data_IF_181934263563
#
_entry.id   IF_181934263563
#
_cell.length_a   1.000
_cell.length_b   1.000
_cell.length_c   1.000
_cell.angle_alpha   90.00
_cell.angle_beta   90.00
_cell.angle_gamma   90.00
#
_symmetry.space_group_name_H-M   'P 1'
#
loop_
_entity.id
_entity.type
_entity.pdbx_description
1 polymer ?
#
# COMPACT_ATOMS: atom_id res chain seq x y z
N UNK A 1 -37.53 19.47 -3.06
CA UNK A 1 -36.34 19.35 -1.98
C UNK A 1 -35.56 17.84 -2.33
N UNK A 2 -35.46 17.47 -3.01
CA UNK A 2 -35.16 16.21 -3.65
C UNK A 2 -33.73 15.80 -3.82
N UNK A 3 -33.05 15.32 -4.00
CA UNK A 3 -31.48 14.61 -4.76
C UNK A 3 -30.63 15.63 -4.86
N UNK A 4 -29.73 16.21 -4.09
CA UNK A 4 -28.24 16.27 -3.84
C UNK A 4 -27.86 15.06 -3.35
N UNK A 5 -27.47 14.44 -2.69
CA UNK A 5 -26.91 13.18 -2.03
C UNK A 5 -26.17 12.08 -2.91
N UNK A 6 -26.77 11.95 -4.09
CA UNK A 6 -25.70 11.30 -4.76
C UNK A 6 -24.60 10.68 -5.55
N UNK A 7 -24.88 12.05 -5.87
CA UNK A 7 -23.83 12.16 -7.52
C UNK A 7 -22.54 12.34 -6.86
N UNK A 8 -22.06 12.04 -5.66
CA UNK A 8 -20.61 11.97 -5.41
C UNK A 8 -19.93 10.94 -5.43
N UNK A 9 -20.79 9.89 -4.84
CA UNK A 9 -20.23 8.55 -4.76
C UNK A 9 -19.93 7.83 -6.48
N UNK A 10 -20.27 8.07 -7.37
CA UNK A 10 -20.64 7.84 -8.75
C UNK A 10 -18.79 7.83 -9.29
N UNK A 11 -18.23 8.21 -8.69
CA UNK A 11 -16.72 8.83 -9.81
C UNK A 11 -15.89 8.37 -8.44
N UNK A 12 -15.98 7.43 -7.55
CA UNK A 12 -14.69 7.00 -6.91
C UNK A 12 -14.24 5.96 -7.43
N UNK A 13 -13.92 6.34 -9.27
CA UNK A 13 -12.95 5.29 -9.79
C UNK A 13 -12.71 5.76 -11.41
N UNK A 14 -11.44 5.83 -12.12
CA UNK A 14 -10.26 5.23 -11.82
C UNK A 14 -8.92 5.97 -11.66
N UNK A 15 -7.79 5.56 -10.95
CA UNK A 15 -6.88 5.95 -11.26
C UNK A 15 -6.19 5.97 -13.02
N UNK A 16 -6.19 7.54 -13.20
CA UNK A 16 -5.94 7.54 -14.43
C UNK A 16 -4.60 7.38 -15.22
N UNK A 17 -3.61 7.64 -14.05
CA UNK A 17 -1.90 7.36 -14.02
C UNK A 17 -1.46 6.15 -14.47
N UNK A 18 -2.34 5.13 -13.94
CA UNK A 18 -1.83 3.62 -13.49
C UNK A 18 -1.80 3.09 -14.98
N UNK A 19 -0.86 1.49 -14.68
CA UNK A 19 -0.97 0.75 -16.31
C UNK A 19 -2.27 0.33 -15.63
N UNK A 20 -2.93 -0.27 -16.70
CA UNK A 20 -4.41 -0.64 -17.13
C UNK A 20 -4.99 -2.21 -16.31
N UNK A 21 -3.24 -2.93 -16.13
CA UNK A 21 -3.35 -3.59 -14.90
C UNK A 21 -3.78 -4.05 -13.96
N UNK A 22 -2.87 -3.00 -13.11
CA UNK A 22 -2.97 -2.28 -11.66
C UNK A 22 -4.26 -1.96 -11.52
N UNK A 23 -4.87 -0.96 -12.80
CA UNK A 23 -6.00 -0.06 -12.63
C UNK A 23 -7.45 -1.41 -12.37
N UNK A 24 -7.35 -2.18 -13.57
CA UNK A 24 -8.57 -3.26 -12.98
C UNK A 24 -8.18 -4.24 -11.88
N UNK A 25 -6.95 -4.46 -11.35
CA UNK A 25 -7.26 -5.43 -9.98
C UNK A 25 -7.37 -4.30 -9.39
N UNK A 26 -6.89 -3.39 -8.92
CA UNK A 26 -7.50 -2.91 -7.89
C UNK A 26 -9.21 -2.28 -7.79
N UNK A 27 -9.76 -1.60 -9.34
CA UNK A 27 -10.93 -1.55 -9.55
C UNK A 27 -11.64 -2.60 -9.14
N UNK A 28 -11.67 -4.50 -9.60
CA UNK A 28 -12.51 -4.98 -9.55
C UNK A 28 -12.26 -5.75 -7.76
N UNK A 29 -11.45 -5.35 -7.20
CA UNK A 29 -11.54 -5.73 -5.49
C UNK A 29 -11.83 -4.29 -4.53
N UNK A 30 -12.25 -2.80 -5.46
CA UNK A 30 -12.91 -2.29 -4.70
C UNK A 30 -14.57 -2.47 -4.71
N UNK A 31 -14.95 -3.06 -6.14
CA UNK A 31 -16.35 -3.14 -6.65
C UNK A 31 -16.67 -4.20 -5.89
N UNK A 32 -15.70 -5.50 -5.30
CA UNK A 32 -16.26 -6.36 -4.75
C UNK A 32 -16.23 -6.15 -3.11
N UNK A 33 -15.57 -4.53 -2.33
CA UNK A 33 -15.45 -4.59 -1.00
C UNK A 33 -16.99 -3.54 -0.97
N UNK A 34 -17.37 -2.95 -2.26
CA UNK A 34 -18.24 -2.30 -1.92
C UNK A 34 -19.80 -3.00 -2.03
N UNK A 35 -19.94 -4.12 -2.64
CA UNK A 35 -20.69 -4.74 -3.03
C UNK A 35 -20.91 -5.63 -1.93
N UNK A 36 -19.93 -6.12 -0.70
CA UNK A 36 -19.67 -7.09 -0.19
C UNK A 36 -20.58 -5.95 1.10
N UNK A 37 -19.74 -4.91 1.41
CA UNK A 37 -20.18 -3.69 2.57
C UNK A 37 -21.52 -3.57 2.17
N UNK A 38 -22.25 -3.46 1.60
CA UNK A 38 -23.19 -2.91 0.70
C UNK A 38 -24.40 -4.23 1.54
N UNK A 39 -24.02 -5.71 1.33
CA UNK A 39 -24.68 -6.53 1.51
C UNK A 39 -24.52 -7.26 2.82
N UNK A 40 -24.06 -6.11 3.83
CA UNK A 40 -23.42 -6.54 5.40
C UNK A 40 -22.39 -8.07 5.75
N UNK A 41 -21.78 -8.14 4.65
CA UNK A 41 -21.40 -9.16 4.44
C UNK A 41 -19.58 -9.35 4.08
N UNK A 42 -19.08 -7.67 4.67
CA UNK A 42 -17.90 -7.71 4.45
C UNK A 42 -17.33 -8.37 5.61
N UNK A 43 -16.32 -9.02 5.11
CA UNK A 43 -15.14 -9.80 5.85
C UNK A 43 -13.41 -8.79 6.22
N UNK A 44 -13.11 -9.00 7.45
CA UNK A 44 -12.01 -9.04 7.71
C UNK A 44 -10.92 -9.02 6.33
N UNK A 45 -11.01 -10.24 5.67
CA UNK A 45 -9.75 -10.95 4.79
C UNK A 45 -10.18 -10.05 3.89
N UNK A 46 -11.40 -9.97 3.33
CA UNK A 46 -11.28 -9.16 2.08
C UNK A 46 -11.07 -7.17 1.85
N UNK A 47 -11.00 -6.69 3.17
CA UNK A 47 -10.72 -5.45 3.73
C UNK A 47 -8.89 -5.93 3.73
N UNK A 48 -8.63 -6.55 4.18
CA UNK A 48 -6.95 -6.86 4.17
C UNK A 48 -6.41 -7.04 2.67
N UNK A 49 -7.25 -8.14 1.70
CA UNK A 49 -6.93 -7.87 0.51
C UNK A 49 -6.99 -6.49 -0.17
N UNK A 50 -7.87 -5.40 -0.10
CA UNK A 50 -8.01 -4.58 -0.57
C UNK A 50 -6.80 -3.36 0.04
N UNK A 51 -6.20 -3.70 1.42
CA UNK A 51 -5.69 -2.72 1.92
C UNK A 51 -4.43 -2.93 1.12
N UNK A 52 -3.67 -3.98 0.81
CA UNK A 52 -2.71 -4.69 0.47
C UNK A 52 -2.63 -4.01 -1.49
N UNK A 53 -3.65 -3.88 -2.01
CA UNK A 53 -3.84 -3.00 -3.01
C UNK A 53 -3.86 -1.65 -3.18
N UNK A 54 -4.25 -0.94 -2.02
CA UNK A 54 -3.62 0.21 -1.76
C UNK A 54 -2.36 0.17 -1.26
N UNK A 55 -1.71 -0.56 -0.83
CA UNK A 55 -0.69 -0.05 -0.34
C UNK A 55 0.17 -0.64 -1.35
N UNK A 56 0.18 -1.41 -2.68
CA UNK A 56 0.41 -1.10 -3.69
C UNK A 56 0.51 0.51 -5.03
N UNK A 57 -1.00 0.34 -4.88
CA UNK A 57 -1.47 1.80 -5.24
C UNK A 57 -0.25 3.09 -5.30
N UNK A 58 -0.07 3.42 -3.55
CA UNK A 58 0.78 4.18 -2.93
C UNK A 58 1.90 3.91 -3.47
N UNK A 59 2.70 2.67 -3.39
CA UNK A 59 3.71 2.03 -3.59
C UNK A 59 4.64 3.21 -5.69
N UNK A 60 3.07 2.68 -6.54
CA UNK A 60 3.34 3.13 -7.68
C UNK A 60 3.27 4.63 -7.99
N UNK A 61 2.20 5.41 -7.36
CA UNK A 61 2.11 6.75 -7.33
C UNK A 61 3.15 7.51 -6.71
N UNK A 62 3.83 6.89 -5.65
CA UNK A 62 5.01 7.62 -5.34
C UNK A 62 6.30 7.00 -5.85
N UNK A 63 6.32 6.68 -6.50
CA UNK A 63 7.63 6.01 -7.65
C UNK A 63 7.24 6.60 -9.07
N UNK A 64 5.82 6.90 -9.00
CA UNK A 64 5.41 8.14 -11.16
C UNK A 64 6.14 9.36 -10.21
N UNK A 65 5.72 10.04 -8.71
CA UNK A 65 5.77 11.39 -8.58
C UNK A 65 7.08 11.58 -7.98
N UNK A 66 8.33 11.01 -7.94
CA UNK A 66 9.77 10.74 -8.03
C UNK A 66 10.02 10.78 -9.47
N UNK A 67 9.84 9.62 -10.51
CA UNK A 67 10.15 9.88 -11.84
C UNK A 67 10.00 11.17 -12.23
N UNK A 68 8.47 11.87 -11.97
CA UNK A 68 7.95 12.64 -12.75
C UNK A 68 9.02 14.18 -11.95
N UNK A 69 9.42 14.68 -10.72
CA UNK A 69 10.14 15.27 -9.74
C UNK A 69 11.70 15.35 -10.47
N UNK A 70 11.79 13.91 -10.54
CA UNK A 70 13.54 13.86 -10.91
C UNK A 70 13.77 14.52 -12.67
N UNK A 71 12.55 14.27 -13.24
CA UNK A 71 12.46 14.55 -14.92
C UNK A 71 12.57 16.01 -15.06
N UNK A 72 11.73 16.89 -14.14
CA UNK A 72 11.50 18.02 -14.16
C UNK A 72 12.72 18.63 -13.64
N UNK A 73 13.21 17.91 -12.72
CA UNK A 73 14.93 18.87 -12.18
C UNK A 73 15.77 18.91 -13.34
N UNK A 74 15.71 17.61 -13.49
CA UNK A 74 16.89 17.86 -14.98
C UNK A 74 16.62 18.69 -16.32
N UNK A 75 15.12 18.75 -16.66
CA UNK A 75 14.65 19.38 -17.78
C UNK A 75 14.92 20.71 -17.97
N UNK A 76 14.35 21.76 -16.48
CA UNK A 76 15.10 22.75 -15.78
C UNK A 76 15.96 23.06 -15.98
N UNK A 77 17.24 22.24 -15.39
CA UNK A 77 18.56 22.59 -15.73
C UNK A 77 18.81 22.22 -16.79
N UNK A 78 18.66 21.60 -17.89
CA UNK A 78 19.04 21.71 -19.34
C UNK A 78 17.85 23.13 -19.82
N UNK A 79 16.77 23.55 -19.38
CA UNK A 79 16.60 24.86 -20.24
C UNK A 79 17.26 25.83 -19.98
N UNK A 80 17.98 25.82 -18.86
CA UNK A 80 19.07 26.53 -18.64
C UNK A 80 20.20 27.05 -19.41
N UNK A 81 20.23 26.02 -20.04
CA UNK A 81 21.75 25.98 -20.83
C UNK A 81 21.56 26.11 -22.53
N UNK A 82 19.90 26.04 -22.72
CA UNK A 82 19.60 25.57 -23.54
C UNK A 82 19.25 26.60 -25.11
N UNK A 83 19.79 25.96 -26.61
CA UNK A 83 20.17 26.75 -27.46
C UNK A 83 19.07 27.35 -27.81
N UNK A 84 18.38 28.64 -29.30
CA UNK A 84 16.85 28.40 -29.25
C UNK A 84 16.49 27.86 -30.27
N UNK A 85 16.84 26.36 -30.57
CA UNK A 85 15.89 25.40 -31.23
C UNK A 85 15.88 24.20 -30.48
N UNK A 86 17.05 23.62 -29.20
CA UNK A 86 16.70 23.43 -28.01
C UNK A 86 15.41 23.51 -27.11
N UNK A 87 14.99 25.10 -26.78
CA UNK A 87 14.11 25.33 -26.21
C UNK A 87 12.80 25.27 -26.26
N UNK A 88 11.92 25.38 -27.04
CA UNK A 88 10.60 24.93 -27.42
C UNK A 88 10.55 23.17 -27.19
N UNK A 89 11.31 22.98 -27.72
CA UNK A 89 11.65 21.20 -27.56
C UNK A 89 11.41 21.02 -25.62
N UNK A 90 12.14 21.59 -25.05
CA UNK A 90 12.34 21.91 -23.67
C UNK A 90 11.19 21.95 -23.53
N UNK A 91 10.22 22.95 -23.21
CA UNK A 91 9.25 23.79 -23.04
C UNK A 91 8.43 22.80 -23.16
N UNK A 92 8.28 21.94 -23.86
CA UNK A 92 7.17 21.43 -24.60
C UNK A 92 7.10 19.96 -23.32
N UNK A 93 8.35 19.24 -23.30
CA UNK A 93 8.38 18.33 -23.11
C UNK A 93 8.04 18.57 -20.90
N UNK A 94 8.53 19.67 -20.55
CA UNK A 94 8.09 20.73 -19.40
C UNK A 94 6.74 20.04 -19.59
N UNK A 95 5.84 21.12 -19.67
CA UNK A 95 4.56 20.81 -20.01
C UNK A 95 4.06 19.81 -20.23
N UNK A 96 4.17 18.27 -20.73
CA UNK A 96 3.87 17.19 -20.79
C UNK A 96 4.17 16.99 -19.66
N UNK A 97 5.03 16.60 -18.65
CA UNK A 97 5.49 16.13 -17.23
C UNK A 97 4.99 17.10 -16.49
N UNK A 98 4.27 18.37 -16.37
CA UNK A 98 3.43 19.22 -15.67
C UNK A 98 1.83 18.89 -15.66
N UNK A 99 1.22 18.32 -16.78
CA UNK A 99 0.24 17.32 -16.92
C UNK A 99 -0.09 15.68 -16.27
N UNK A 100 1.68 15.18 -16.77
CA UNK A 100 1.51 14.28 -16.02
C UNK A 100 1.62 14.20 -14.41
N UNK A 101 2.36 14.98 -13.74
CA UNK A 101 2.38 15.36 -12.30
C UNK A 101 0.78 15.71 -11.86
N UNK A 102 0.07 16.44 -12.71
CA UNK A 102 -1.34 16.60 -12.70
C UNK A 102 -2.44 15.88 -12.41
N UNK A 103 -1.93 14.52 -13.08
CA UNK A 103 -2.65 13.18 -13.11
C UNK A 103 -2.20 12.63 -11.55
N UNK A 104 -0.69 12.42 -11.41
CA UNK A 104 -0.69 11.79 -10.38
C UNK A 104 -0.88 12.33 -8.91
N UNK A 105 -1.80 13.67 -9.44
CA UNK A 105 -1.64 14.45 -8.17
C UNK A 105 -3.43 14.13 -7.77
N UNK A 106 -4.15 14.04 -9.26
CA UNK A 106 -5.57 13.49 -8.97
C UNK A 106 -5.71 12.48 -8.23
N UNK A 107 -4.63 11.17 -9.38
CA UNK A 107 -4.72 9.87 -8.20
C UNK A 107 -4.17 9.77 -7.25
N UNK A 108 -3.73 10.47 -6.44
CA UNK A 108 -3.72 10.72 -4.56
C UNK A 108 -4.65 11.14 -4.10
N UNK A 109 -5.84 12.61 -4.54
CA UNK A 109 -6.54 12.62 -4.00
C UNK A 109 -7.53 11.28 -4.02
N UNK A 110 -7.74 10.36 -4.99
CA UNK A 110 -8.40 9.45 -4.89
C UNK A 110 -8.36 8.34 -4.03
N UNK A 111 -6.79 8.27 -4.07
CA UNK A 111 -6.55 7.30 -2.97
C UNK A 111 -6.64 7.68 -1.43
N UNK A 112 -6.54 9.11 -1.25
CA UNK A 112 -6.53 9.16 0.29
C UNK A 112 -8.08 9.42 0.62
N UNK A 113 -9.02 9.59 -0.21
CA UNK A 113 -10.48 9.18 -0.17
C UNK A 113 -10.76 7.74 0.11
N UNK A 114 -10.14 7.02 -1.14
CA UNK A 114 -10.31 5.64 -0.55
C UNK A 114 -10.32 5.17 0.78
N UNK A 115 -8.43 5.51 1.26
CA UNK A 115 -8.42 5.43 2.67
C UNK A 115 -9.34 5.84 3.58
N UNK A 116 -9.65 7.17 3.46
CA UNK A 116 -10.70 7.78 4.51
C UNK A 116 -12.26 6.78 4.07
N UNK A 117 -12.59 6.60 3.22
CA UNK A 117 -14.00 5.47 3.38
C UNK A 117 -13.63 3.64 3.84
N UNK A 118 -12.28 3.38 3.68
CA UNK A 118 -12.14 2.09 4.37
C UNK A 118 -12.19 2.75 6.24
N UNK A 119 -11.56 3.55 6.35
CA UNK A 119 -11.70 3.43 7.86
C UNK A 119 -13.06 3.78 8.66
N UNK A 120 -13.97 4.00 7.77
CA UNK A 120 -15.06 4.02 8.00
C UNK A 120 -15.83 2.70 8.16
N UNK A 121 -15.61 1.59 7.67
CA UNK A 121 -16.19 0.26 8.05
C UNK A 121 -15.95 -0.49 9.16
N UNK A 122 -17.33 -0.54 9.45
CA UNK A 122 -16.53 -1.76 11.01
C UNK A 122 -15.48 -2.80 10.51
N UNK A 123 -15.51 -3.63 9.34
CA UNK A 123 -14.87 -4.41 8.96
C UNK A 123 -13.44 -4.23 9.38
N UNK A 124 -13.07 -2.98 8.95
CA UNK A 124 -11.81 -2.36 9.39
C UNK A 124 -11.22 -1.74 10.55
N UNK A 125 -12.38 -1.39 11.26
CA UNK A 125 -12.52 -1.17 12.96
C UNK A 125 -12.08 -2.50 13.38
N UNK A 126 -13.11 -3.50 13.26
CA UNK A 126 -12.77 -4.96 14.19
C UNK A 126 -11.52 -5.22 13.84
N UNK A 127 -10.95 -5.41 12.35
CA UNK A 127 -9.67 -5.67 12.24
C UNK A 127 -8.53 -5.08 13.05
N UNK A 128 -8.67 -3.61 12.99
CA UNK A 128 -7.67 -2.53 13.85
C UNK A 128 -7.94 -3.09 15.82
N UNK A 129 -9.25 -3.42 16.31
CA UNK A 129 -9.46 -4.11 17.46
C UNK A 129 -8.44 -5.48 17.64
N UNK A 130 -8.57 -6.11 16.45
CA UNK A 130 -8.15 -7.85 16.74
C UNK A 130 -6.51 -6.99 16.86
N UNK A 131 -5.74 -6.48 15.90
CA UNK A 131 -4.19 -6.19 16.30
C UNK A 131 -3.93 -5.85 17.25
N UNK A 132 -4.65 -5.09 17.90
CA UNK A 132 -4.17 -3.88 19.20
C UNK A 132 -4.23 -5.01 20.18
N UNK A 133 -5.18 -6.06 20.33
CA UNK A 133 -5.63 -6.95 21.27
C UNK A 133 -4.64 -7.78 21.21
N UNK A 134 -4.10 -8.13 20.04
CA UNK A 134 -2.97 -8.96 19.82
C UNK A 134 -1.23 -8.59 19.86
N UNK A 135 -1.52 -7.53 19.63
CA UNK A 135 -0.01 -6.27 20.61
C UNK A 135 0.02 -6.32 21.66
N UNK A 136 -1.15 -6.02 22.63
CA UNK A 136 -0.86 -6.33 24.01
C UNK A 136 -0.60 -7.68 24.83
N UNK A 137 -1.38 -8.58 24.01
CA UNK A 137 -1.17 -9.99 24.49
C UNK A 137 -0.15 -10.57 24.15
N UNK A 138 0.90 -9.97 23.20
CA UNK A 138 2.02 -10.56 23.05
C UNK A 138 2.92 -9.86 24.04
N UNK A 139 3.12 -8.47 24.45
CA UNK A 139 3.44 -7.42 24.92
C UNK A 139 3.19 -8.25 26.86
N UNK A 140 1.93 -8.88 26.94
CA UNK A 140 1.48 -9.65 28.72
C UNK A 140 2.45 -10.94 28.43
N UNK A 141 2.42 -12.04 26.93
CA UNK A 141 3.20 -12.84 26.77
C UNK A 141 4.52 -12.78 27.15
N UNK A 142 5.64 -11.63 26.36
CA UNK A 142 6.55 -11.42 26.91
C UNK A 142 6.54 -11.23 28.49
N UNK A 143 5.74 -10.56 29.22
CA UNK A 143 6.20 -10.45 30.73
C UNK A 143 5.47 -11.78 31.41
N UNK A 144 5.04 -12.82 30.72
CA UNK A 144 4.95 -14.17 31.17
C UNK A 144 6.00 -15.00 31.27
N UNK A 145 7.16 -14.54 32.22
CA UNK A 145 8.59 -15.11 32.48
C UNK A 145 8.57 -15.92 30.71
N UNK A 146 9.54 -16.09 30.12
CA UNK A 146 10.34 -17.04 29.56
C UNK A 146 11.46 -17.28 31.05
N UNK A 147 11.54 -18.70 30.69
CA UNK A 147 12.61 -18.92 31.83
C UNK A 147 14.00 -18.41 31.07
N UNK A 148 15.09 -17.44 31.80
CA UNK A 148 15.77 -17.27 31.83
C UNK A 148 16.77 -18.58 31.29
N UNK A 149 16.70 -19.23 30.10
CA UNK A 149 17.32 -20.07 29.64
C UNK A 149 19.20 -19.86 29.41
N UNK A 150 19.96 -19.98 30.16
CA UNK A 150 21.41 -19.31 29.48
C UNK A 150 21.47 -19.98 28.15
N UNK A 151 22.34 -19.15 27.39
CA UNK A 151 22.70 -19.53 26.51
C UNK A 151 23.60 -21.13 26.50
N UNK A 152 24.43 -21.41 27.48
CA UNK A 152 24.92 -22.59 27.81
C UNK A 152 23.95 -23.80 28.15
N UNK A 153 22.75 -23.41 28.51
CA UNK A 153 21.54 -24.42 28.84
C UNK A 153 20.51 -24.86 27.27
N UNK A 154 21.07 -24.09 27.10
CA UNK A 154 20.02 -23.96 25.72
C UNK A 154 21.19 -24.73 24.34
N UNK A 155 22.20 -24.66 24.70
CA UNK A 155 23.34 -25.45 24.09
C UNK A 155 23.54 -27.08 24.98
N UNK A 156 22.67 -27.17 25.62
CA UNK A 156 23.10 -28.50 27.09
C UNK A 156 21.70 -29.46 26.24
N UNK A 157 20.63 -28.64 26.07
CA UNK A 157 19.58 -29.19 25.62
C UNK A 157 19.75 -29.44 24.10
N UNK A 158 20.10 -28.47 23.00
CA UNK A 158 20.12 -29.04 21.46
C UNK A 158 21.23 -29.99 21.43
N UNK A 159 22.13 -30.49 22.29
CA UNK A 159 23.03 -31.84 22.47
C UNK A 159 22.69 -32.53 22.38
N UNK A 160 21.20 -32.87 23.32
CA UNK A 160 20.68 -33.86 23.57
C UNK A 160 19.28 -33.93 22.40
N UNK A 161 18.80 -33.59 21.71
CA UNK A 161 18.13 -33.75 20.44
C UNK A 161 18.81 -34.73 20.15
N UNK A 162 17.84 -36.00 19.66
CA UNK A 162 18.33 -37.25 18.84
C UNK A 162 17.89 -36.46 17.12
N UNK A 163 17.70 -35.51 16.87
CA UNK A 163 17.89 -35.33 15.38
C UNK A 163 18.88 -35.02 14.97
N UNK A 164 19.88 -34.37 15.85
CA UNK A 164 21.28 -34.14 15.72
C UNK A 164 22.16 -35.58 15.82
N UNK A 165 21.69 -36.40 16.38
CA UNK A 165 22.41 -37.87 16.56
C UNK A 165 21.97 -38.75 15.39
N UNK A 166 21.38 -38.76 14.90
CA UNK A 166 20.78 -39.59 13.74
C UNK A 166 21.96 -39.12 12.29
N UNK A 167 22.09 -38.45 12.45
CA UNK A 167 23.20 -38.14 11.04
C UNK A 167 24.74 -38.14 10.73
N UNK A 168 25.27 -38.33 12.38
CA UNK A 168 26.61 -38.68 12.76
C UNK A 168 27.21 -40.28 12.19
N UNK A 169 26.39 -40.89 11.30
CA UNK A 169 26.60 -42.04 10.93
C UNK A 169 26.67 -41.93 9.66
N UNK A 170 27.31 -41.28 8.60
CA UNK A 170 27.84 -41.72 7.39
C UNK A 170 28.90 -41.62 7.20
N UNK A 171 30.02 -42.26 7.94
CA UNK A 171 31.85 -42.20 6.42
C UNK A 171 31.12 -43.65 5.59
#
# INVERSE_FOLDING_TARGET
MGEVGNRRMDRIYPFSSFASSTQRRIKLQYDEIVESNKAKTLTVAQVGQFINCLVDARNELQRKSEIIQRSFKIKKALLYKADRSSFDRLCQQIYKLEAEHKRVEEDATVYNLLQEQLKLSPAYKTMLEVSANMEQKAESDQAAELPDISFEEFLAQEKKDLFWQRNRKLR
#
